data_IF_151759119694
#
_entry.id   IF_151759119694
#
_cell.length_a   1.000
_cell.length_b   1.000
_cell.length_c   1.000
_cell.angle_alpha   90.00
_cell.angle_beta   90.00
_cell.angle_gamma   90.00
#
_symmetry.space_group_name_H-M   'P 1'
#
loop_
_entity.id
_entity.type
_entity.pdbx_description
1 polymer ?
#
# COMPACT_ATOMS: atom_id res chain seq x y z
N UNK A 1 -29.36 5.42 34.94
CA UNK A 1 -29.13 5.16 33.92
C UNK A 1 -27.17 6.60 33.37
N UNK A 2 -26.49 5.17 34.34
CA UNK A 2 -25.17 5.48 34.18
C UNK A 2 -24.11 4.10 34.19
N UNK A 3 -24.09 2.98 33.65
CA UNK A 3 -23.94 1.56 33.51
C UNK A 3 -23.73 1.25 32.09
N UNK A 4 -24.52 1.83 31.10
CA UNK A 4 -24.43 1.24 29.42
C UNK A 4 -23.37 1.11 28.52
N UNK A 5 -21.98 2.34 28.79
CA UNK A 5 -20.77 3.21 27.99
C UNK A 5 -19.82 2.17 28.06
N UNK A 6 -19.18 1.79 28.99
CA UNK A 6 -18.18 1.11 29.43
C UNK A 6 -17.95 -0.45 28.56
N UNK A 7 -18.72 -1.32 28.03
CA UNK A 7 -18.87 -2.35 27.19
C UNK A 7 -18.59 -1.54 25.85
N UNK A 8 -19.18 -0.75 25.46
CA UNK A 8 -19.37 0.32 23.74
C UNK A 8 -17.77 0.72 23.70
N UNK A 9 -17.20 0.83 24.44
CA UNK A 9 -15.91 1.14 24.66
C UNK A 9 -14.51 0.28 24.28
N UNK A 10 -14.71 -1.05 25.05
CA UNK A 10 -14.23 -1.99 24.76
C UNK A 10 -14.42 -2.87 23.78
N UNK A 11 -15.43 -2.28 23.25
CA UNK A 11 -15.90 -3.76 22.29
C UNK A 11 -15.51 -3.85 21.11
N UNK A 12 -15.28 -2.78 19.72
CA UNK A 12 -14.28 -2.32 19.10
C UNK A 12 -13.07 -2.82 19.37
N UNK A 13 -12.48 -3.64 18.64
CA UNK A 13 -10.84 -3.57 18.06
C UNK A 13 -10.30 -2.23 17.90
N UNK A 14 -9.53 -1.70 18.31
CA UNK A 14 -8.65 -0.49 17.94
C UNK A 14 -7.87 -0.39 16.81
N UNK A 15 -7.78 -1.84 16.53
CA UNK A 15 -7.18 -2.32 14.84
C UNK A 15 -8.31 -2.34 13.80
N UNK A 16 -9.92 -2.42 14.42
CA UNK A 16 -10.65 -2.65 13.19
C UNK A 16 -10.83 -1.32 12.09
N UNK A 17 -10.75 -0.53 12.12
CA UNK A 17 -10.53 0.43 11.33
C UNK A 17 -9.02 0.46 10.82
N UNK A 18 -7.94 0.65 11.20
CA UNK A 18 -6.81 0.43 10.65
C UNK A 18 -7.04 -0.30 9.32
N UNK A 19 -7.56 -1.55 10.05
CA UNK A 19 -7.49 -2.54 8.94
C UNK A 19 -8.85 -2.30 7.50
N UNK A 20 -9.41 -1.57 7.72
CA UNK A 20 -10.42 -0.96 6.74
C UNK A 20 -9.70 0.41 6.17
N UNK A 21 -8.58 0.71 6.76
CA UNK A 21 -8.06 1.84 6.28
C UNK A 21 -6.92 0.92 5.10
N UNK A 22 -6.08 -0.16 5.52
CA UNK A 22 -4.98 -0.69 4.96
C UNK A 22 -5.95 -1.72 3.46
N UNK A 23 -7.36 -1.93 3.72
CA UNK A 23 -8.04 -2.67 3.12
C UNK A 23 -8.26 -1.75 1.62
N UNK A 24 -8.87 -0.54 1.88
CA UNK A 24 -9.14 0.14 1.26
C UNK A 24 -7.82 1.05 0.27
N UNK A 25 -6.68 1.04 0.86
CA UNK A 25 -5.61 1.88 0.91
C UNK A 25 -4.69 0.48 -0.08
N UNK A 26 -5.13 -1.11 -0.25
CA UNK A 26 -4.46 -2.06 -1.02
C UNK A 26 -5.32 -2.12 -2.19
N UNK A 27 -6.88 -1.60 -1.98
CA UNK A 27 -7.81 -2.03 -2.88
C UNK A 27 -7.15 -0.55 -4.24
N UNK A 28 -7.03 0.50 -3.95
CA UNK A 28 -6.41 1.30 -4.73
C UNK A 28 -5.34 0.83 -5.11
N UNK A 29 -4.10 0.13 -4.75
CA UNK A 29 -3.17 -0.04 -5.16
C UNK A 29 -3.36 -1.31 -6.47
N UNK A 30 -4.32 -2.17 -5.97
CA UNK A 30 -4.65 -3.38 -6.36
C UNK A 30 -5.12 -3.02 -8.05
N UNK A 31 -5.62 -1.85 -8.04
CA UNK A 31 -5.94 -1.32 -9.19
C UNK A 31 -5.28 -1.25 -10.22
N UNK A 32 -3.60 -0.82 -9.99
CA UNK A 32 -2.68 -0.49 -10.55
C UNK A 32 -2.13 -1.69 -12.21
N UNK A 33 -2.92 -2.66 -11.64
CA UNK A 33 -2.54 -3.70 -12.27
C UNK A 33 -3.23 -3.80 -13.47
N UNK A 34 -4.60 -3.92 -13.54
CA UNK A 34 -5.33 -3.76 -14.84
C UNK A 34 -5.11 -2.27 -14.99
N UNK A 35 -5.50 -1.05 -14.59
CA UNK A 35 -4.99 0.46 -15.05
C UNK A 35 -3.11 0.10 -16.05
N UNK A 36 -2.36 -0.38 -15.83
CA UNK A 36 -1.14 -0.68 -16.36
C UNK A 36 -1.30 -1.74 -17.38
N UNK A 37 -1.80 -3.03 -17.70
CA UNK A 37 -2.89 -3.76 -18.55
C UNK A 37 -3.24 -3.17 -19.29
N UNK A 38 -4.54 -1.90 -19.31
CA UNK A 38 -5.19 -1.08 -20.25
C UNK A 38 -3.99 -0.01 -20.65
N UNK A 39 -3.44 0.65 -20.04
CA UNK A 39 -2.06 1.38 -20.86
C UNK A 39 -1.41 0.86 -22.06
N UNK A 40 -1.13 -0.47 -21.56
CA UNK A 40 0.18 -1.80 -22.29
C UNK A 40 -0.59 -1.71 -23.69
N UNK A 41 -1.65 -2.10 -23.70
CA UNK A 41 -2.93 -2.41 -24.71
C UNK A 41 -3.57 -1.05 -25.56
N UNK A 42 -2.78 0.08 -24.92
CA UNK A 42 -3.30 1.24 -25.55
C UNK A 42 -4.59 1.88 -25.45
N UNK A 43 -5.52 1.21 -24.69
CA UNK A 43 -6.81 1.41 -24.44
C UNK A 43 -6.71 2.41 -22.90
N UNK A 44 -6.64 3.87 -23.30
CA UNK A 44 -6.72 4.96 -22.12
C UNK A 44 -7.92 5.21 -21.95
N UNK A 45 -9.36 4.98 -22.74
CA UNK A 45 -10.68 5.01 -22.02
C UNK A 45 -10.73 4.36 -20.80
N UNK A 46 -9.89 3.29 -20.86
CA UNK A 46 -10.17 1.94 -19.85
C UNK A 46 -9.23 2.57 -18.88
N UNK A 47 -8.48 2.83 -19.10
CA UNK A 47 -7.44 3.50 -17.70
C UNK A 47 -8.08 4.64 -17.20
N UNK A 48 -8.59 6.02 -17.70
CA UNK A 48 -9.22 6.57 -17.35
C UNK A 48 -10.26 6.07 -16.46
N UNK A 49 -10.88 5.31 -16.97
CA UNK A 49 -12.16 4.51 -15.76
C UNK A 49 -11.10 3.55 -15.05
N UNK A 50 -10.52 3.07 -15.16
CA UNK A 50 -9.79 2.47 -13.58
C UNK A 50 -8.99 3.76 -12.61
N UNK A 51 -8.29 4.99 -13.16
CA UNK A 51 -7.91 6.00 -12.44
C UNK A 51 -9.15 6.64 -11.44
N UNK A 52 -9.95 6.78 -11.99
CA UNK A 52 -11.58 6.75 -11.48
C UNK A 52 -11.99 6.43 -9.83
N UNK A 53 -11.70 4.91 -10.49
CA UNK A 53 -11.23 3.86 -9.28
C UNK A 53 -10.69 3.97 -8.07
N UNK A 54 -9.44 3.92 -8.87
CA UNK A 54 -8.16 4.24 -7.99
C UNK A 54 -8.27 5.94 -6.90
N UNK A 55 -9.18 6.76 -7.60
CA UNK A 55 -9.39 7.89 -6.65
C UNK A 55 -10.35 8.15 -5.99
N UNK A 56 -11.20 6.83 -6.49
CA UNK A 56 -12.35 7.11 -5.80
C UNK A 56 -11.93 6.01 -4.18
N UNK A 57 -10.96 5.20 -4.06
CA UNK A 57 -10.46 4.28 -2.94
C UNK A 57 -9.68 5.50 -2.26
N UNK A 58 -8.76 5.85 -3.23
CA UNK A 58 -7.65 7.06 -1.85
C UNK A 58 -8.88 7.99 -1.50
N UNK A 59 -10.21 8.86 -1.45
CA UNK A 59 -10.66 9.20 -1.32
C UNK A 59 -11.00 8.76 0.17
N UNK A 60 -11.77 7.50 -0.43
CA UNK A 60 -12.54 6.70 1.00
C UNK A 60 -11.55 6.76 2.05
N UNK A 61 -10.01 6.16 1.45
CA UNK A 61 -8.83 6.14 2.69
C UNK A 61 -9.03 7.10 3.56
N UNK A 62 -8.94 8.49 3.12
CA UNK A 62 -8.56 9.32 3.41
C UNK A 62 -9.49 10.20 4.53
N UNK A 63 -10.84 9.80 4.02
CA UNK A 63 -12.14 9.49 5.06
C UNK A 63 -11.84 9.08 6.09
N UNK A 64 -11.59 7.60 6.09
CA UNK A 64 -11.19 6.44 7.11
C UNK A 64 -10.25 7.25 8.05
N UNK A 65 -8.99 7.42 7.44
CA UNK A 65 -7.60 8.32 8.03
C UNK A 65 -8.04 9.70 9.44
N UNK A 66 -9.19 10.40 8.13
CA UNK A 66 -9.60 11.99 9.27
C UNK A 66 -10.42 11.15 10.46
N UNK A 67 -11.63 10.06 10.20
CA UNK A 67 -12.24 9.71 11.42
C UNK A 67 -11.25 9.10 12.61
N UNK A 68 -10.49 8.50 12.20
CA UNK A 68 -9.41 7.59 12.89
C UNK A 68 -8.66 8.84 13.65
N UNK A 69 -8.06 9.86 13.03
CA UNK A 69 -7.74 11.03 14.07
C UNK A 69 -8.42 11.70 14.90
N UNK A 70 -9.85 11.69 14.22
CA UNK A 70 -10.72 12.38 15.45
C UNK A 70 -11.03 11.68 16.51
N UNK A 71 -11.64 10.32 16.30
CA UNK A 71 -11.70 9.44 17.28
C UNK A 71 -11.29 8.76 17.84
N UNK A 72 -9.58 8.40 17.92
CA UNK A 72 -8.43 7.54 18.35
C UNK A 72 -8.78 8.02 19.80
N UNK A 73 -8.82 7.57 21.03
CA UNK A 73 -9.02 7.80 22.60
C UNK A 73 -7.19 8.28 23.26
N UNK A 74 -6.76 9.13 23.51
CA UNK A 74 -5.08 8.67 24.21
C UNK A 74 -5.35 8.19 25.45
N UNK A 75 -6.10 7.36 25.69
CA UNK A 75 -6.66 6.22 26.41
C UNK A 75 -5.29 5.55 27.25
N UNK A 76 -5.35 5.66 28.67
CA UNK A 76 -4.40 4.60 29.12
C UNK A 76 -4.36 3.37 29.30
N UNK A 77 -4.99 2.78 28.84
CA UNK A 77 -5.74 1.25 28.64
C UNK A 77 -5.85 0.93 27.22
N UNK A 78 -5.53 1.31 26.24
CA UNK A 78 -5.18 0.47 25.30
C UNK A 78 -3.95 -0.20 25.57
N UNK A 79 -3.95 -1.62 24.58
CA UNK A 79 -3.15 -2.43 24.48
C UNK A 79 -1.53 -2.51 23.47
N UNK A 80 -2.03 -0.74 22.64
CA UNK A 80 -1.20 -0.38 22.09
C UNK A 80 -1.33 0.85 21.88
N UNK A 81 0.25 1.78 21.98
CA UNK A 81 0.05 3.31 21.92
C UNK A 81 -0.58 4.01 20.66
N UNK A 82 -1.28 4.96 20.66
CA UNK A 82 -2.15 6.26 19.96
C UNK A 82 -0.85 6.54 19.08
N UNK A 83 0.38 6.62 19.30
CA UNK A 83 1.40 7.34 18.83
C UNK A 83 1.54 6.40 17.28
N UNK A 84 2.22 5.28 17.86
CA UNK A 84 2.15 3.60 17.26
C UNK A 84 1.36 4.05 15.81
N UNK A 85 -0.14 3.65 16.71
CA UNK A 85 -0.96 3.49 15.31
C UNK A 85 -1.30 4.35 14.28
N UNK A 86 -0.94 5.84 14.84
CA UNK A 86 -0.83 7.32 13.89
C UNK A 86 0.40 6.94 12.87
N UNK A 87 1.76 6.26 13.35
CA UNK A 87 2.56 6.18 12.77
C UNK A 87 2.14 5.04 11.16
N UNK A 88 1.54 3.99 11.60
CA UNK A 88 1.43 2.80 11.06
C UNK A 88 0.04 3.39 10.09
N UNK A 89 -0.80 3.96 10.52
CA UNK A 89 -1.70 4.79 9.70
C UNK A 89 -1.14 5.47 8.18
N UNK A 90 0.00 6.87 8.85
CA UNK A 90 0.41 7.15 7.91
C UNK A 90 1.49 6.50 6.80
N UNK A 91 1.77 5.16 7.14
CA UNK A 91 2.71 4.64 6.17
C UNK A 91 1.48 3.92 4.77
N UNK A 92 0.28 3.37 5.87
CA UNK A 92 -0.82 2.22 4.90
C UNK A 92 -1.34 3.92 3.95
N UNK A 93 -1.26 5.12 4.47
CA UNK A 93 -1.68 6.55 3.76
C UNK A 93 -1.34 6.37 2.32
N UNK A 94 0.15 6.40 2.93
CA UNK A 94 1.00 6.69 1.19
C UNK A 94 0.99 5.81 0.24
N UNK A 95 0.29 4.19 0.80
CA UNK A 95 0.02 3.56 -0.08
C UNK A 95 -0.88 4.09 -1.18
N UNK A 96 -2.15 4.59 -1.01
CA UNK A 96 -3.24 4.99 -1.64
C UNK A 96 -3.35 6.03 -2.47
N UNK A 97 -2.24 6.80 -1.89
CA UNK A 97 -1.64 8.63 -2.68
C UNK A 97 -0.76 8.33 -3.71
N UNK A 98 0.32 7.42 -3.38
CA UNK A 98 1.32 6.90 -4.32
C UNK A 98 0.59 5.42 -5.66
N UNK A 99 -0.40 5.29 -5.27
CA UNK A 99 -1.45 4.86 -6.62
C UNK A 99 -2.32 5.83 -7.11
N UNK A 100 -2.71 6.57 -6.87
CA UNK A 100 -3.80 7.71 -7.02
C UNK A 100 -2.48 8.77 -8.09
N UNK A 101 -1.31 8.87 -7.12
CA UNK A 101 -0.22 10.01 -8.16
C UNK A 101 -0.09 9.33 -9.30
N UNK A 102 0.50 7.81 -9.61
CA UNK A 102 0.89 7.04 -10.55
C UNK A 102 -0.23 7.46 -11.59
N UNK A 103 -1.19 6.79 -11.23
CA UNK A 103 -2.70 6.75 -12.16
C UNK A 103 -2.77 8.37 -12.70
N UNK A 104 -2.74 9.53 -11.71
CA UNK A 104 -3.09 10.78 -12.32
C UNK A 104 -1.75 11.02 -13.21
N UNK A 105 -0.69 10.70 -13.13
CA UNK A 105 0.57 11.20 -13.69
C UNK A 105 -0.12 10.44 -15.45
N UNK A 106 0.24 9.19 -15.25
CA UNK A 106 -0.05 8.50 -16.28
C UNK A 106 -1.05 9.14 -17.10
N UNK A 107 -2.19 9.16 -16.91
CA UNK A 107 -3.20 9.94 -17.70
C UNK A 107 -2.77 10.99 -18.19
N UNK A 108 -2.51 11.73 -16.75
CA UNK A 108 -2.46 13.45 -17.08
C UNK A 108 -1.65 13.54 -18.14
N UNK A 109 -0.92 12.98 -18.69
CA UNK A 109 0.35 12.79 -19.84
C UNK A 109 0.01 11.37 -20.53
N UNK A 110 -0.65 11.08 -20.68
CA UNK A 110 -1.39 9.73 -21.55
C UNK A 110 -0.09 9.16 -22.00
N UNK A 111 0.79 8.39 -20.99
CA UNK A 111 1.73 7.35 -20.70
C UNK A 111 2.11 6.44 -21.68
N UNK A 112 2.82 5.77 -22.59
CA UNK A 112 2.68 5.32 -23.28
C UNK A 112 3.91 4.39 -22.75
N UNK A 113 3.93 3.24 -22.70
CA UNK A 113 5.16 2.18 -22.00
C UNK A 113 5.71 1.67 -23.35
N UNK A 114 6.82 1.80 -23.72
CA UNK A 114 7.65 1.12 -24.58
C UNK A 114 7.24 -0.22 -24.96
N UNK A 115 7.41 -1.07 -26.05
CA UNK A 115 7.07 -2.48 -26.06
C UNK A 115 8.41 -3.41 -25.39
N UNK A 116 9.50 -2.92 -25.00
CA UNK A 116 10.71 -3.44 -24.45
C UNK A 116 10.32 -3.51 -23.46
N UNK A 117 9.61 -2.84 -22.44
CA UNK A 117 9.43 -2.83 -21.08
C UNK A 117 8.42 -3.05 -21.02
N UNK A 118 7.00 -3.30 -21.41
CA UNK A 118 5.73 -3.70 -21.00
C UNK A 118 5.84 -4.65 -20.28
N UNK A 119 6.43 -6.50 -20.29
CA UNK A 119 6.37 -6.99 -19.80
C UNK A 119 7.05 -6.79 -18.18
N UNK A 120 8.39 -6.44 -18.04
CA UNK A 120 9.13 -5.98 -17.11
C UNK A 120 8.42 -4.88 -16.53
N UNK A 121 7.17 -3.70 -16.90
CA UNK A 121 6.39 -2.98 -15.85
C UNK A 121 5.35 -3.40 -15.60
N UNK A 122 5.10 -4.34 -16.21
CA UNK A 122 4.10 -5.56 -15.41
C UNK A 122 4.28 -6.44 -14.76
N UNK A 123 5.45 -6.49 -14.96
CA UNK A 123 5.95 -7.89 -13.17
C UNK A 123 6.35 -7.06 -12.30
N UNK A 124 6.65 -6.29 -12.68
CA UNK A 124 7.40 -4.86 -11.72
C UNK A 124 5.88 -4.21 -10.74
N UNK A 125 5.02 -3.57 -11.40
CA UNK A 125 3.62 -3.59 -10.53
C UNK A 125 2.94 -4.46 -9.76
N UNK A 126 2.89 -5.96 -10.57
CA UNK A 126 2.46 -7.10 -9.89
C UNK A 126 3.34 -7.07 -8.52
N UNK A 127 4.75 -6.92 -8.52
CA UNK A 127 5.62 -6.80 -7.20
C UNK A 127 5.15 -5.89 -6.21
N UNK A 128 4.66 -4.76 -6.70
CA UNK A 128 4.76 -3.62 -5.92
C UNK A 128 3.18 -4.03 -5.06
N UNK A 129 1.92 -4.28 -5.91
CA UNK A 129 1.13 -4.93 -5.21
C UNK A 129 0.71 -6.02 -4.47
N UNK A 130 1.72 -6.89 -4.74
CA UNK A 130 2.07 -8.39 -4.17
C UNK A 130 2.54 -7.93 -2.20
N UNK A 131 3.41 -6.54 -2.30
CA UNK A 131 3.61 -6.60 -1.10
C UNK A 131 2.96 -5.52 -0.40
N UNK A 132 1.64 -4.37 -0.85
CA UNK A 132 0.55 -4.21 -0.77
C UNK A 132 -0.64 -5.13 0.03
N UNK A 133 -0.62 -6.33 -0.84
CA UNK A 133 -1.43 -7.46 0.11
C UNK A 133 -1.16 -8.11 1.06
N UNK A 134 0.37 -8.06 0.99
CA UNK A 134 0.98 -8.70 2.29
C UNK A 134 1.20 -8.12 3.93
N UNK A 135 1.24 -6.80 3.39
CA UNK A 135 0.80 -5.65 4.54
C UNK A 135 -0.52 -5.96 4.95
N UNK A 136 -1.24 -6.06 4.09
CA UNK A 136 -2.52 -6.09 4.15
C UNK A 136 -3.30 -7.47 4.94
N UNK A 137 -2.39 -8.49 4.87
CA UNK A 137 -2.52 -10.04 5.45
C UNK A 137 -2.30 -9.73 7.06
N UNK A 138 -1.01 -9.11 7.25
CA UNK A 138 -0.58 -8.56 8.48
C UNK A 138 -1.62 -7.81 9.38
N UNK A 139 -2.00 -7.02 8.91
CA UNK A 139 -2.89 -6.04 9.70
C UNK A 139 -3.77 -7.37 9.92
N UNK A 140 -4.91 -8.07 9.24
CA UNK A 140 -5.74 -8.75 9.24
C UNK A 140 -5.08 -10.18 10.49
N UNK A 141 -3.87 -10.24 10.55
CA UNK A 141 -3.43 -11.52 11.64
C UNK A 141 -3.48 -11.02 12.62
N UNK A 142 -2.85 -9.62 12.89
CA UNK A 142 -3.00 -8.74 14.39
C UNK A 142 -4.20 -8.40 14.78
N UNK A 143 -5.44 -7.76 13.77
CA UNK A 143 -6.54 -8.48 14.17
C UNK A 143 -7.12 -9.71 15.30
N UNK A 144 -6.85 -10.85 14.14
CA UNK A 144 -6.86 -11.98 14.85
C UNK A 144 -6.50 -12.17 16.06
N UNK A 145 -5.05 -12.17 16.33
CA UNK A 145 -4.20 -11.60 17.65
C UNK A 145 -4.56 -11.03 18.70
N UNK A 146 -5.17 -10.08 18.69
CA UNK A 146 -5.96 -9.40 19.40
C UNK A 146 -7.02 -10.06 20.35
N UNK A 147 -7.95 -10.48 19.04
CA UNK A 147 -9.19 -10.91 19.21
C UNK A 147 -8.96 -12.34 20.38
N UNK A 148 -7.93 -12.99 20.08
CA UNK A 148 -7.49 -14.43 21.32
C UNK A 148 -6.64 -14.34 22.49
N UNK A 149 -6.41 -12.92 22.38
CA UNK A 149 -5.84 -12.49 23.23
C UNK A 149 -4.07 -12.74 23.77
N UNK A 150 -3.74 -12.86 22.79
CA UNK A 150 -2.30 -13.01 22.58
C UNK A 150 -1.93 -14.57 23.36
N UNK A 151 -2.06 -15.94 22.71
CA UNK A 151 -1.52 -17.02 23.21
C UNK A 151 -0.15 -17.62 23.04
N UNK A 152 0.47 -16.71 22.81
CA UNK A 152 2.04 -17.05 22.85
C UNK A 152 2.46 -17.62 21.53
N UNK A 153 2.08 -16.65 20.60
CA UNK A 153 2.31 -17.14 19.12
C UNK A 153 3.13 -16.01 17.96
N UNK A 154 2.71 -14.53 18.67
CA UNK A 154 2.55 -13.71 18.23
C UNK A 154 3.91 -13.44 17.49
N UNK A 155 5.08 -13.84 17.92
CA UNK A 155 6.35 -14.01 17.50
C UNK A 155 6.49 -14.69 16.42
N UNK A 156 6.08 -15.69 16.50
CA UNK A 156 6.24 -16.29 15.43
C UNK A 156 5.12 -16.15 13.91
N UNK A 157 4.17 -15.26 14.21
CA UNK A 157 3.63 -14.76 13.48
C UNK A 157 4.03 -13.58 12.86
N UNK A 158 4.68 -12.49 13.78
CA UNK A 158 4.97 -11.35 13.57
C UNK A 158 6.75 -11.68 12.35
N UNK A 159 7.70 -12.67 13.12
CA UNK A 159 8.67 -13.37 12.18
C UNK A 159 8.42 -13.50 10.63
N UNK A 160 7.22 -14.39 10.63
CA UNK A 160 6.61 -14.40 9.28
C UNK A 160 6.31 -14.15 8.61
N UNK A 161 5.28 -12.63 8.55
CA UNK A 161 5.33 -11.68 8.01
C UNK A 161 6.46 -10.90 7.65
N UNK A 162 7.60 -10.72 8.43
CA UNK A 162 8.53 -9.71 8.38
C UNK A 162 9.11 -10.34 7.45
N UNK A 163 9.58 -12.02 7.31
CA UNK A 163 10.21 -12.80 6.23
C UNK A 163 9.65 -12.90 4.22
N UNK A 164 8.39 -12.34 4.80
CA UNK A 164 7.71 -12.30 3.99
C UNK A 164 7.85 -11.06 2.90
N UNK A 165 7.62 -10.12 3.70
CA UNK A 165 7.66 -8.55 3.31
C UNK A 165 8.87 -8.53 2.72
N UNK A 166 9.89 -9.37 3.68
CA UNK A 166 11.77 -8.71 3.24
C UNK A 166 12.32 -9.55 1.94
N UNK A 167 11.18 -10.82 1.59
CA UNK A 167 11.64 -11.67 0.17
C UNK A 167 10.79 -10.68 -0.79
N UNK A 168 9.73 -9.89 -0.30
CA UNK A 168 8.97 -9.29 -1.79
C UNK A 168 9.49 -7.68 -1.77
N UNK A 169 10.13 -7.06 -1.02
CA UNK A 169 11.17 -6.45 -1.01
C UNK A 169 12.85 -6.47 -2.04
N UNK A 170 13.51 -7.34 -1.33
CA UNK A 170 14.23 -7.90 -2.61
C UNK A 170 13.91 -7.97 -3.99
N UNK A 171 12.71 -8.52 -4.02
CA UNK A 171 12.33 -9.14 -5.87
C UNK A 171 12.35 -7.77 -5.98
N UNK A 172 11.15 -6.94 -5.25
CA UNK A 172 11.12 -5.43 -5.77
C UNK A 172 12.13 -5.06 -6.35
N UNK A 173 12.82 -4.63 -5.33
CA UNK A 173 14.40 -3.91 -5.79
C UNK A 173 15.00 -4.18 -6.64
N UNK A 174 14.95 -5.53 -7.24
CA UNK A 174 15.72 -6.39 -7.99
C UNK A 174 14.97 -6.05 -9.65
N UNK A 175 13.70 -6.21 -9.40
CA UNK A 175 12.76 -5.84 -10.89
C UNK A 175 13.16 -4.50 -10.97
N UNK A 176 13.04 -3.91 -10.06
CA UNK A 176 13.36 -1.86 -10.43
C UNK A 176 14.85 -1.60 -10.88
N UNK A 177 15.61 -2.64 -11.04
CA UNK A 177 16.93 -2.05 -11.12
C UNK A 177 17.02 -2.64 -12.60
N UNK A 178 16.52 -4.14 -12.96
CA UNK A 178 16.25 -4.41 -14.00
C UNK A 178 15.78 -3.51 -15.40
N UNK A 179 14.46 -2.97 -14.70
CA UNK A 179 13.59 -2.38 -15.56
C UNK A 179 14.02 -0.66 -16.19
N UNK A 180 14.99 -0.22 -14.64
CA UNK A 180 15.94 0.97 -14.86
C UNK A 180 17.08 0.62 -15.90
N UNK A 181 17.66 -0.28 -15.91
CA UNK A 181 18.58 -0.78 -17.27
C UNK A 181 17.86 -1.19 -18.41
N UNK A 182 17.03 -1.77 -18.65
CA UNK A 182 16.17 -1.83 -19.95
C UNK A 182 15.79 -0.47 -20.13
N UNK A 183 15.27 0.53 -19.82
CA UNK A 183 14.97 1.80 -19.98
C UNK A 183 16.52 2.28 -20.68
N UNK A 184 17.41 2.55 -19.73
CA UNK A 184 18.60 2.75 -20.39
C UNK A 184 18.81 2.70 -21.41
N UNK A 185 19.21 1.39 -22.01
CA UNK A 185 19.27 0.90 -22.82
C UNK A 185 18.49 1.79 -24.28
N UNK A 186 17.16 2.06 -23.99
CA UNK A 186 16.33 2.30 -25.13
C UNK A 186 16.27 4.58 -24.90
N UNK A 187 16.37 4.79 -23.74
CA UNK A 187 16.46 6.11 -23.45
C UNK A 187 16.80 7.48 -24.21
N UNK A 188 17.53 7.04 -25.24
CA UNK A 188 18.25 7.86 -26.76
C UNK A 188 17.40 7.60 -27.81
N UNK A 189 16.37 6.29 -28.03
CA UNK A 189 15.61 6.79 -29.00
C UNK A 189 13.83 7.26 -28.84
N UNK A 190 14.10 7.67 -27.28
CA UNK A 190 12.93 8.20 -27.22
C UNK A 190 13.09 9.61 -26.85
N UNK A 191 11.71 10.46 -26.46
CA UNK A 191 11.99 12.02 -26.37
C UNK A 191 12.42 11.84 -24.82
N UNK A 192 13.45 13.01 -24.79
CA UNK A 192 14.29 13.03 -23.14
C UNK A 192 13.04 13.25 -22.07
N UNK A 193 11.65 14.08 -22.27
CA UNK A 193 10.81 14.16 -21.24
C UNK A 193 9.93 12.94 -20.64
N UNK A 194 9.51 12.13 -21.50
CA UNK A 194 9.18 11.13 -21.66
C UNK A 194 9.30 10.12 -21.07
N UNK A 195 11.14 10.03 -21.27
CA UNK A 195 12.04 9.29 -20.37
C UNK A 195 12.00 9.90 -19.17
N UNK A 196 11.81 10.51 -18.80
CA UNK A 196 12.33 11.51 -16.86
C UNK A 196 10.96 11.18 -16.21
N UNK A 197 9.87 10.90 -17.29
CA UNK A 197 8.30 10.53 -16.54
C UNK A 197 8.11 9.18 -16.88
N UNK A 198 8.97 7.99 -17.34
CA UNK A 198 9.07 6.49 -17.49
C UNK A 198 9.77 6.17 -16.15
N UNK A 199 11.18 7.27 -15.90
CA UNK A 199 11.72 6.69 -14.65
C UNK A 199 11.08 6.93 -13.11
N UNK A 200 10.53 8.44 -13.37
CA UNK A 200 9.31 8.92 -12.16
C UNK A 200 8.41 8.06 -11.77
N UNK A 201 7.54 7.36 -13.25
CA UNK A 201 6.44 6.18 -12.60
C UNK A 201 7.39 5.32 -11.86
N UNK A 202 8.62 4.56 -12.98
CA UNK A 202 9.13 3.24 -12.09
C UNK A 202 9.51 4.05 -10.62
N UNK A 203 10.05 5.00 -10.45
CA UNK A 203 10.15 5.04 -8.75
C UNK A 203 9.33 5.43 -7.80
N UNK A 204 8.16 6.06 -8.37
CA UNK A 204 6.91 5.58 -7.51
C UNK A 204 6.35 4.55 -7.33
N UNK A 205 6.43 2.88 -8.27
CA UNK A 205 6.15 2.12 -8.18
C UNK A 205 6.85 1.66 -7.04
N UNK A 206 8.25 1.60 -7.32
CA UNK A 206 8.96 1.52 -6.01
C UNK A 206 8.54 2.06 -4.36
N UNK A 207 8.62 3.05 -4.59
CA UNK A 207 7.88 3.87 -3.17
C UNK A 207 6.68 2.89 -2.81
N UNK A 208 5.63 2.62 -3.78
CA UNK A 208 4.70 2.24 -3.18
C UNK A 208 5.10 0.81 -2.79
N UNK A 209 5.73 -0.05 -3.11
CA UNK A 209 6.11 -1.34 -2.49
C UNK A 209 6.99 -0.94 -0.94
N UNK A 210 7.69 -0.14 -1.29
CA UNK A 210 8.20 0.41 0.50
C UNK A 210 7.44 1.02 1.51
N UNK A 211 6.61 1.94 0.92
CA UNK A 211 5.58 2.07 1.73
C UNK A 211 4.67 0.94 2.65
N UNK A 212 4.27 0.04 1.59
CA UNK A 212 3.70 -1.56 2.22
C UNK A 212 4.83 -2.07 2.96
N UNK A 213 6.04 -2.17 2.64
CA UNK A 213 6.84 -3.07 3.62
C UNK A 213 7.25 -2.49 5.12
N UNK A 214 6.98 -0.59 5.00
CA UNK A 214 7.11 0.21 5.69
C UNK A 214 6.39 -0.49 6.84
N UNK A 215 4.59 -0.68 6.30
CA UNK A 215 3.45 -0.77 7.33
C UNK A 215 4.26 -2.04 8.15
N UNK A 216 4.55 -3.44 7.62
CA UNK A 216 4.86 -4.61 8.61
C UNK A 216 6.35 -3.90 9.97
N UNK A 217 7.15 -3.53 8.82
CA UNK A 217 8.38 -2.73 10.30
C UNK A 217 7.64 -2.23 11.27
N UNK A 218 6.53 -1.41 11.29
CA UNK A 218 6.03 -1.07 12.18
C UNK A 218 4.82 -2.18 13.09
N UNK A 219 4.25 -2.84 12.25
CA UNK A 219 3.62 -3.75 12.92
C UNK A 219 4.53 -4.58 13.89
N UNK A 220 5.41 -5.08 13.19
CA UNK A 220 7.03 -5.87 14.46
C UNK A 220 7.01 -4.80 15.22
N UNK A 221 7.35 -3.50 15.23
CA UNK A 221 7.80 -2.54 16.39
C UNK A 221 6.52 -2.87 17.63
N UNK A 222 5.16 -2.95 17.07
CA UNK A 222 4.19 -2.91 17.94
C UNK A 222 3.96 -4.53 18.74
N UNK A 223 4.55 -5.38 18.20
CA UNK A 223 4.28 -6.59 18.87
C UNK A 223 5.31 -6.82 19.67
N UNK A 224 6.65 -6.26 19.23
CA UNK A 224 8.06 -6.43 20.39
C UNK A 224 7.50 -5.75 21.67
N UNK A 225 6.60 -5.21 21.64
CA UNK A 225 6.58 -4.43 23.10
C UNK A 225 5.60 -5.42 24.11
#
# INVERSE_FOLDING_TARGET
MALTNIANLFGRSPIKPIKEHMATAHEASADLVPFFEALIQGDLAKAEEIQKRISAAENRADDIKRDLRLHLPDSLFMPVSRSDLLELLHAQDKIANTAQDIAGLSIGRKMEIPAKLQNQMATFVESAVATSAQALRAINELDELLESGFAGREVDIAQRMTEELDDLERKSDKLEVEIRASLFEIEKDLPPVDVIFLYRVIEWIGDLADCAHGVGNRLQLLLAR
#
